data_IF_529514146310
#
_entry.id   IF_529514146310
#
_cell.length_a   1.000
_cell.length_b   1.000
_cell.length_c   1.000
_cell.angle_alpha   90.00
_cell.angle_beta   90.00
_cell.angle_gamma   90.00
#
_symmetry.space_group_name_H-M   'P 1'
#
loop_
_entity.id
_entity.type
_entity.pdbx_description
1 polymer ?
2 non-polymer ?
3 non-polymer ?
4 water ?
#
# COMPACT_ATOMS: atom_id res chain seq x y z
N UNK A 1 17.94 7.71 1.69
CA UNK A 1 16.67 7.92 2.43
C UNK A 1 15.83 6.64 2.47
N UNK A 2 15.29 6.36 3.64
CA UNK A 2 14.44 5.19 3.86
C UNK A 2 13.02 5.72 4.07
N UNK A 3 12.08 5.27 3.23
CA UNK A 3 10.70 5.72 3.37
C UNK A 3 9.76 4.56 3.68
N UNK A 4 8.63 4.89 4.31
CA UNK A 4 7.63 3.90 4.66
C UNK A 4 6.34 4.17 3.90
N UNK A 5 5.81 3.14 3.23
CA UNK A 5 4.56 3.25 2.48
C UNK A 5 3.54 2.40 3.24
N UNK A 6 2.67 3.05 4.02
CA UNK A 6 1.64 2.37 4.82
C UNK A 6 0.30 2.18 4.13
N UNK A 7 -0.45 1.19 4.60
CA UNK A 7 -1.76 0.92 4.05
C UNK A 7 -2.33 -0.40 4.54
N UNK A 8 -3.60 -0.65 4.22
CA UNK A 8 -4.18 -1.92 4.59
C UNK A 8 -3.96 -2.92 3.47
N UNK A 9 -3.91 -2.43 2.23
CA UNK A 9 -3.64 -3.28 1.07
C UNK A 9 -4.47 -4.56 1.12
N UNK A 10 -5.78 -4.39 1.09
CA UNK A 10 -6.72 -5.50 1.18
C UNK A 10 -7.61 -5.63 -0.06
N UNK A 11 -7.05 -6.12 -1.18
CA UNK A 11 -5.67 -6.56 -1.39
C UNK A 11 -4.87 -5.50 -2.14
N UNK A 12 -3.60 -5.80 -2.38
CA UNK A 12 -2.71 -4.91 -3.11
C UNK A 12 -3.22 -4.77 -4.55
N UNK A 13 -3.31 -3.54 -5.05
CA UNK A 13 -3.77 -3.32 -6.42
C UNK A 13 -2.61 -2.81 -7.26
N UNK A 14 -2.83 -2.65 -8.56
CA UNK A 14 -1.79 -2.13 -9.44
C UNK A 14 -1.47 -0.69 -9.10
N UNK A 15 -2.44 0.01 -8.50
CA UNK A 15 -2.20 1.39 -8.11
C UNK A 15 -1.15 1.40 -7.00
N UNK A 16 -1.33 0.53 -6.01
CA UNK A 16 -0.37 0.43 -4.91
C UNK A 16 1.00 0.02 -5.44
N UNK A 17 1.02 -1.04 -6.25
CA UNK A 17 2.27 -1.53 -6.78
C UNK A 17 3.00 -0.48 -7.60
N UNK A 18 2.25 0.30 -8.37
CA UNK A 18 2.87 1.34 -9.18
C UNK A 18 3.59 2.34 -8.27
N UNK A 19 2.94 2.76 -7.20
CA UNK A 19 3.56 3.71 -6.28
C UNK A 19 4.79 3.08 -5.62
N UNK A 20 4.70 1.80 -5.26
CA UNK A 20 5.83 1.12 -4.64
C UNK A 20 7.02 1.10 -5.61
N UNK A 21 6.74 0.83 -6.88
CA UNK A 21 7.80 0.79 -7.89
C UNK A 21 8.45 2.16 -8.06
N UNK A 22 7.65 3.22 -8.01
CA UNK A 22 8.20 4.56 -8.15
C UNK A 22 9.06 4.92 -6.95
N UNK A 23 8.59 4.55 -5.76
CA UNK A 23 9.34 4.83 -4.54
C UNK A 23 10.64 4.03 -4.55
N UNK A 24 10.58 2.81 -5.07
CA UNK A 24 11.76 1.95 -5.15
C UNK A 24 12.85 2.60 -6.00
N UNK A 25 12.46 3.23 -7.10
CA UNK A 25 13.41 3.88 -7.99
C UNK A 25 13.96 5.20 -7.42
N UNK A 26 13.16 5.88 -6.62
CA UNK A 26 13.57 7.16 -6.04
C UNK A 26 14.41 7.09 -4.77
N UNK A 27 14.01 6.22 -3.85
CA UNK A 27 14.67 6.12 -2.56
C UNK A 27 15.57 4.92 -2.36
N UNK A 28 16.53 5.06 -1.45
CA UNK A 28 17.46 3.98 -1.16
C UNK A 28 16.77 2.76 -0.58
N UNK A 29 15.77 2.98 0.26
CA UNK A 29 15.05 1.88 0.88
C UNK A 29 13.57 2.21 1.06
N UNK A 30 12.73 1.21 0.82
CA UNK A 30 11.29 1.35 0.97
C UNK A 30 10.74 0.21 1.81
N UNK A 31 10.00 0.55 2.86
CA UNK A 31 9.37 -0.47 3.69
C UNK A 31 7.87 -0.30 3.55
N UNK A 32 7.19 -1.34 3.09
CA UNK A 32 5.74 -1.31 2.95
C UNK A 32 5.19 -1.78 4.29
N UNK A 33 4.42 -0.91 4.95
CA UNK A 33 3.86 -1.21 6.26
C UNK A 33 2.40 -1.62 6.14
N UNK A 34 2.12 -2.87 6.49
CA UNK A 34 0.78 -3.44 6.39
C UNK A 34 0.02 -3.36 7.72
N UNK A 35 -1.08 -2.61 7.72
CA UNK A 35 -1.86 -2.44 8.94
C UNK A 35 -2.54 -3.73 9.42
N UNK A 36 -2.35 -4.04 10.70
CA UNK A 36 -2.97 -5.23 11.28
C UNK A 36 -3.77 -4.81 12.51
N UNK A 37 -4.98 -5.34 12.63
CA UNK A 37 -5.85 -5.00 13.76
C UNK A 37 -6.21 -6.24 14.58
N UNK A 43 -12.98 -5.02 9.27
CA UNK A 43 -13.00 -6.41 8.82
C UNK A 43 -12.40 -6.53 7.42
N UNK A 44 -11.17 -7.01 7.35
CA UNK A 44 -10.48 -7.17 6.07
C UNK A 44 -10.83 -8.51 5.44
N UNK A 45 -10.79 -8.55 4.11
CA UNK A 45 -11.07 -9.79 3.40
C UNK A 45 -9.90 -10.74 3.63
N UNK A 46 -8.69 -10.21 3.55
CA UNK A 46 -7.48 -10.99 3.75
C UNK A 46 -6.84 -10.72 5.11
N UNK A 47 -6.25 -11.76 5.70
CA UNK A 47 -5.59 -11.60 6.99
C UNK A 47 -4.32 -10.79 6.79
N UNK A 48 -3.77 -10.27 7.87
CA UNK A 48 -2.54 -9.48 7.78
C UNK A 48 -1.43 -10.32 7.15
N UNK A 49 -1.38 -11.60 7.50
CA UNK A 49 -0.37 -12.50 6.96
C UNK A 49 -0.56 -12.70 5.46
N UNK A 50 -1.81 -12.86 5.03
CA UNK A 50 -2.12 -13.05 3.62
C UNK A 50 -1.81 -11.77 2.84
N UNK A 51 -2.12 -10.63 3.43
CA UNK A 51 -1.86 -9.36 2.75
C UNK A 51 -0.36 -9.13 2.61
N UNK A 52 0.40 -9.48 3.65
CA UNK A 52 1.85 -9.33 3.61
C UNK A 52 2.45 -10.28 2.57
N UNK A 53 1.96 -11.51 2.52
CA UNK A 53 2.46 -12.50 1.56
C UNK A 53 2.24 -12.02 0.12
N UNK A 54 1.08 -11.42 -0.14
CA UNK A 54 0.79 -10.91 -1.47
C UNK A 54 1.81 -9.84 -1.83
N UNK A 55 2.08 -8.94 -0.89
CA UNK A 55 3.04 -7.87 -1.13
C UNK A 55 4.46 -8.40 -1.35
N UNK A 56 4.88 -9.39 -0.56
CA UNK A 56 6.21 -9.93 -0.74
C UNK A 56 6.36 -10.56 -2.13
N UNK A 57 5.31 -11.23 -2.60
CA UNK A 57 5.37 -11.85 -3.92
C UNK A 57 5.37 -10.80 -5.03
N UNK A 58 4.48 -9.82 -4.91
CA UNK A 58 4.35 -8.78 -5.92
C UNK A 58 5.52 -7.81 -6.04
N UNK A 59 6.29 -7.66 -4.96
CA UNK A 59 7.43 -6.74 -4.96
C UNK A 59 8.78 -7.44 -4.98
N UNK A 60 8.77 -8.76 -5.18
CA UNK A 60 10.00 -9.54 -5.20
C UNK A 60 11.05 -9.02 -6.17
N UNK A 61 10.61 -8.39 -7.26
CA UNK A 61 11.52 -7.87 -8.27
C UNK A 61 12.21 -6.56 -7.88
N UNK A 62 11.77 -5.95 -6.78
CA UNK A 62 12.34 -4.69 -6.31
C UNK A 62 13.29 -4.99 -5.16
N UNK A 63 14.58 -4.92 -5.44
CA UNK A 63 15.62 -5.25 -4.46
C UNK A 63 15.68 -4.44 -3.17
N UNK A 64 15.21 -3.19 -3.20
CA UNK A 64 15.28 -2.35 -2.01
C UNK A 64 13.94 -2.16 -1.31
N UNK A 65 13.01 -3.07 -1.56
CA UNK A 65 11.70 -3.01 -0.94
C UNK A 65 11.48 -4.15 0.05
N UNK A 66 11.16 -3.79 1.29
CA UNK A 66 10.88 -4.75 2.35
C UNK A 66 9.44 -4.52 2.77
N UNK A 67 8.87 -5.47 3.51
CA UNK A 67 7.49 -5.34 3.96
C UNK A 67 7.31 -5.97 5.33
N UNK A 68 6.41 -5.39 6.12
CA UNK A 68 6.14 -5.90 7.45
C UNK A 68 4.78 -5.40 7.92
N UNK A 69 4.18 -6.12 8.87
CA UNK A 69 2.90 -5.71 9.41
C UNK A 69 3.17 -4.85 10.63
N UNK A 70 2.19 -4.05 11.02
CA UNK A 70 2.35 -3.20 12.19
C UNK A 70 1.00 -2.95 12.82
N UNK A 71 1.01 -2.68 14.12
CA UNK A 71 -0.21 -2.38 14.85
C UNK A 71 0.10 -1.10 15.62
N UNK A 72 -0.93 -0.40 16.06
CA UNK A 72 -0.70 0.83 16.79
C UNK A 72 -0.47 2.01 15.86
N UNK A 73 0.30 2.99 16.32
CA UNK A 73 0.57 4.19 15.54
C UNK A 73 1.62 4.02 14.46
N UNK A 74 1.31 4.52 13.27
CA UNK A 74 2.24 4.45 12.15
C UNK A 74 3.56 5.13 12.51
N UNK A 75 3.49 6.28 13.17
CA UNK A 75 4.71 6.99 13.53
C UNK A 75 5.64 6.16 14.40
N UNK A 76 5.09 5.26 15.20
CA UNK A 76 5.93 4.42 16.04
C UNK A 76 6.64 3.37 15.19
N UNK A 77 5.97 2.91 14.14
CA UNK A 77 6.58 1.94 13.24
C UNK A 77 7.71 2.63 12.48
N UNK A 78 7.43 3.84 12.00
CA UNK A 78 8.44 4.61 11.27
C UNK A 78 9.71 4.77 12.10
N UNK A 79 9.54 5.11 13.37
CA UNK A 79 10.68 5.29 14.27
C UNK A 79 11.39 3.96 14.49
N UNK A 80 10.60 2.91 14.64
CA UNK A 80 11.11 1.56 14.88
C UNK A 80 12.04 1.09 13.76
N UNK A 81 11.66 1.34 12.51
CA UNK A 81 12.49 0.92 11.37
C UNK A 81 13.50 1.98 10.94
N UNK A 82 13.51 3.11 11.64
CA UNK A 82 14.44 4.18 11.34
C UNK A 82 14.28 4.85 9.98
N UNK A 83 13.04 5.08 9.57
CA UNK A 83 12.79 5.72 8.28
C UNK A 83 12.79 7.24 8.43
N UNK A 84 13.02 7.93 7.32
CA UNK A 84 13.08 9.39 7.30
C UNK A 84 11.79 10.07 6.90
N UNK A 85 10.88 9.32 6.28
CA UNK A 85 9.63 9.91 5.84
C UNK A 85 8.60 8.86 5.46
N UNK A 86 7.36 9.31 5.34
CA UNK A 86 6.26 8.51 4.92
C UNK A 86 6.00 8.84 3.48
N UNK A 87 5.67 7.86 2.65
CA UNK A 87 5.35 8.15 1.25
C UNK A 87 3.95 7.61 1.03
N UNK A 88 3.14 8.37 0.30
CA UNK A 88 1.76 7.96 0.00
C UNK A 88 1.50 8.26 -1.46
N UNK A 89 0.59 7.51 -2.06
CA UNK A 89 0.27 7.75 -3.45
C UNK A 89 -0.99 8.58 -3.56
N UNK A 90 -1.05 9.40 -4.60
CA UNK A 90 -2.22 10.24 -4.84
C UNK A 90 -2.81 9.91 -6.20
N UNK A 91 -4.14 9.94 -6.26
CA UNK A 91 -4.88 9.67 -7.49
C UNK A 91 -5.86 10.83 -7.64
N UNK A 92 -6.19 11.19 -8.88
CA UNK A 92 -7.12 12.28 -9.12
C UNK A 92 -8.44 12.03 -8.39
N UNK A 93 -8.58 10.83 -7.83
CA UNK A 93 -9.79 10.44 -7.11
C UNK A 93 -9.56 10.33 -5.60
N UNK A 94 -8.32 10.02 -5.21
CA UNK A 94 -7.96 9.87 -3.80
C UNK A 94 -8.61 10.93 -2.90
N UNK A 95 -8.83 10.57 -1.64
CA UNK A 95 -9.42 11.49 -0.68
C UNK A 95 -8.34 12.47 -0.24
N UNK A 96 -8.12 13.49 -1.06
CA UNK A 96 -7.11 14.51 -0.80
C UNK A 96 -7.15 15.01 0.64
N UNK A 97 -8.33 15.40 1.09
CA UNK A 97 -8.51 15.92 2.44
C UNK A 97 -8.02 14.97 3.54
N UNK A 98 -8.38 13.70 3.42
CA UNK A 98 -7.98 12.70 4.41
C UNK A 98 -6.47 12.50 4.47
N UNK A 99 -5.83 12.44 3.31
CA UNK A 99 -4.38 12.27 3.26
C UNK A 99 -3.69 13.49 3.87
N UNK A 100 -4.21 14.67 3.57
CA UNK A 100 -3.65 15.91 4.11
C UNK A 100 -3.77 15.91 5.63
N UNK A 101 -4.93 15.48 6.12
CA UNK A 101 -5.19 15.42 7.55
C UNK A 101 -4.21 14.50 8.26
N UNK A 102 -4.05 13.28 7.74
CA UNK A 102 -3.13 12.33 8.36
C UNK A 102 -1.69 12.82 8.29
N UNK A 103 -1.32 13.43 7.16
CA UNK A 103 0.03 13.93 7.01
C UNK A 103 0.32 14.99 8.06
N UNK A 104 -0.63 15.90 8.26
CA UNK A 104 -0.42 16.93 9.27
C UNK A 104 -0.38 16.37 10.68
N UNK A 105 -1.28 15.45 10.99
CA UNK A 105 -1.31 14.85 12.32
C UNK A 105 -0.04 14.05 12.61
N UNK A 106 0.43 13.28 11.62
CA UNK A 106 1.64 12.49 11.81
C UNK A 106 2.86 13.38 12.02
N UNK A 107 2.85 14.56 11.39
CA UNK A 107 3.96 15.49 11.52
C UNK A 107 3.97 16.12 12.91
N UNK A 108 2.86 15.99 13.62
CA UNK A 108 2.76 16.51 14.98
C UNK A 108 3.14 15.41 15.98
N UNK A 109 2.65 14.20 15.74
CA UNK A 109 2.94 13.06 16.62
C UNK A 109 4.43 12.74 16.65
N UNK A 110 5.06 12.77 15.48
CA UNK A 110 6.45 12.57 15.29
C UNK A 110 6.96 13.87 14.79
N UNK A 111 7.29 14.82 15.69
CA UNK A 111 7.74 16.16 15.30
C UNK A 111 8.62 16.22 14.06
N UNK A 112 8.10 16.88 13.03
CA UNK A 112 8.85 17.03 11.79
C UNK A 112 8.82 15.88 10.80
N UNK A 113 8.15 14.78 11.13
CA UNK A 113 8.10 13.65 10.19
C UNK A 113 7.26 14.04 8.98
N UNK A 114 7.90 14.05 7.82
CA UNK A 114 7.23 14.43 6.59
C UNK A 114 6.59 13.29 5.83
N UNK A 115 5.53 13.62 5.12
CA UNK A 115 4.91 12.69 4.23
C UNK A 115 5.09 13.24 2.85
N UNK A 116 5.59 12.40 1.96
CA UNK A 116 5.84 12.81 0.59
C UNK A 116 4.82 12.11 -0.28
N UNK A 117 4.15 12.87 -1.14
CA UNK A 117 3.15 12.27 -2.02
C UNK A 117 3.68 12.07 -3.43
N UNK A 118 3.42 10.87 -3.95
CA UNK A 118 3.82 10.46 -5.30
C UNK A 118 2.53 10.25 -6.10
N UNK A 119 2.54 10.64 -7.36
CA UNK A 119 1.36 10.46 -8.20
C UNK A 119 1.34 9.08 -8.83
N UNK A 120 0.26 8.34 -8.59
CA UNK A 120 0.12 7.01 -9.16
C UNK A 120 -0.05 7.13 -10.68
N UNK A 121 0.29 6.07 -11.39
CA UNK A 121 0.16 6.06 -12.84
C UNK A 121 -1.26 6.42 -13.23
N UNK A 122 -1.39 7.22 -14.29
CA UNK A 122 -2.69 7.63 -14.76
C UNK A 122 -3.60 6.43 -15.05
N UNK A 123 -3.05 5.38 -15.64
CA UNK A 123 -3.87 4.22 -15.98
C UNK A 123 -4.54 3.52 -14.80
N UNK A 124 -4.05 3.75 -13.58
CA UNK A 124 -4.65 3.12 -12.40
C UNK A 124 -5.32 4.14 -11.49
N UNK A 125 -5.59 5.32 -12.05
CA UNK A 125 -6.22 6.42 -11.34
C UNK A 125 -7.55 6.08 -10.68
N UNK A 126 -8.28 5.10 -11.23
CA UNK A 126 -9.59 4.75 -10.70
C UNK A 126 -9.68 3.38 -10.03
N UNK A 127 -8.53 2.79 -9.73
CA UNK A 127 -8.50 1.49 -9.08
C UNK A 127 -8.41 1.62 -7.56
N UNK A 128 -9.26 0.88 -6.85
CA UNK A 128 -9.24 0.89 -5.39
C UNK A 128 -9.47 -0.55 -4.92
N UNK A 129 -8.94 -0.89 -3.75
CA UNK A 129 -9.12 -2.24 -3.21
C UNK A 129 -10.60 -2.59 -3.05
N UNK A 130 -11.38 -1.62 -2.58
CA UNK A 130 -12.80 -1.84 -2.37
C UNK A 130 -13.52 -2.25 -3.66
N UNK A 131 -13.26 -1.53 -4.75
CA UNK A 131 -13.90 -1.85 -6.01
C UNK A 131 -13.40 -3.17 -6.58
N UNK A 132 -12.12 -3.48 -6.36
CA UNK A 132 -11.57 -4.74 -6.84
C UNK A 132 -12.32 -5.89 -6.17
N UNK A 133 -12.52 -5.79 -4.87
CA UNK A 133 -13.21 -6.83 -4.12
C UNK A 133 -14.67 -6.97 -4.55
N UNK A 134 -15.33 -5.84 -4.78
CA UNK A 134 -16.73 -5.88 -5.19
C UNK A 134 -16.87 -6.56 -6.55
N UNK A 135 -16.01 -6.18 -7.50
CA UNK A 135 -16.04 -6.76 -8.83
C UNK A 135 -15.70 -8.26 -8.81
N UNK A 136 -14.64 -8.61 -8.08
CA UNK A 136 -14.21 -10.01 -8.01
C UNK A 136 -15.25 -10.90 -7.34
N UNK A 137 -15.94 -10.34 -6.36
CA UNK A 137 -16.97 -11.07 -5.62
C UNK A 137 -18.07 -11.57 -6.54
N UNK A 138 -18.36 -10.80 -7.59
CA UNK A 138 -19.40 -11.18 -8.54
C UNK A 138 -18.85 -11.83 -9.80
N UNK A 139 -17.61 -12.29 -9.74
CA UNK A 139 -17.00 -12.96 -10.88
C UNK A 139 -16.46 -12.05 -11.97
N UNK A 140 -16.34 -10.76 -11.68
CA UNK A 140 -15.82 -9.84 -12.67
C UNK A 140 -14.32 -10.00 -12.85
N UNK A 141 -13.83 -9.70 -14.05
CA UNK A 141 -12.41 -9.82 -14.36
C UNK A 141 -11.61 -8.63 -13.84
N UNK A 142 -10.77 -8.86 -12.83
CA UNK A 142 -9.96 -7.79 -12.26
C UNK A 142 -8.47 -7.99 -12.58
N UNK A 143 -8.18 -8.88 -13.52
CA UNK A 143 -6.81 -9.18 -13.90
C UNK A 143 -5.97 -7.98 -14.34
N UNK A 144 -6.60 -6.96 -14.90
CA UNK A 144 -5.86 -5.78 -15.35
C UNK A 144 -5.77 -4.71 -14.26
N UNK A 145 -6.42 -4.96 -13.13
CA UNK A 145 -6.44 -4.01 -12.02
C UNK A 145 -5.52 -4.37 -10.87
N UNK A 146 -5.09 -5.63 -10.82
CA UNK A 146 -4.25 -6.10 -9.73
C UNK A 146 -3.10 -6.96 -10.23
N UNK A 147 -2.03 -7.08 -9.43
CA UNK A 147 -0.89 -7.90 -9.84
C UNK A 147 -1.24 -9.39 -9.75
N UNK A 148 -0.48 -10.25 -10.44
CA UNK A 148 -0.72 -11.70 -10.43
C UNK A 148 -0.87 -12.32 -9.04
N UNK A 149 -0.06 -11.88 -8.08
CA UNK A 149 -0.14 -12.41 -6.72
C UNK A 149 -1.53 -12.16 -6.14
N UNK A 150 -2.08 -10.98 -6.40
CA UNK A 150 -3.40 -10.64 -5.90
C UNK A 150 -4.49 -11.43 -6.62
N UNK A 151 -4.33 -11.59 -7.93
CA UNK A 151 -5.32 -12.31 -8.71
C UNK A 151 -5.43 -13.74 -8.18
N UNK A 152 -4.29 -14.37 -7.93
CA UNK A 152 -4.28 -15.73 -7.40
C UNK A 152 -4.94 -15.81 -6.03
N UNK A 153 -4.64 -14.83 -5.17
CA UNK A 153 -5.20 -14.80 -3.83
C UNK A 153 -6.72 -14.61 -3.84
N UNK A 154 -7.21 -13.80 -4.77
CA UNK A 154 -8.65 -13.55 -4.87
C UNK A 154 -9.38 -14.81 -5.31
N UNK A 155 -8.81 -15.52 -6.28
CA UNK A 155 -9.43 -16.73 -6.78
C UNK A 155 -9.50 -17.80 -5.69
N UNK A 156 -8.45 -17.89 -4.88
CA UNK A 156 -8.41 -18.87 -3.80
C UNK A 156 -9.37 -18.49 -2.68
N UNK A 157 -9.36 -17.21 -2.30
CA UNK A 157 -10.21 -16.71 -1.23
C UNK A 157 -11.70 -16.81 -1.58
N UNK A 158 -12.05 -16.35 -2.77
CA UNK A 158 -13.44 -16.38 -3.21
C UNK A 158 -13.81 -17.72 -3.83
N UNK A 159 -12.84 -18.61 -3.94
CA UNK A 159 -13.09 -19.92 -4.51
C UNK A 159 -13.55 -19.84 -5.95
N UNK A 160 -12.82 -19.08 -6.76
CA UNK A 160 -13.16 -18.90 -8.17
C UNK A 160 -12.06 -19.42 -9.08
X LIG B 1 -5.24 1.66 3.19
X LIG B 1 -5.64 2.98 3.93
X LIG B 1 -5.52 4.21 3.00
X LIG B 1 -7.09 2.82 4.47
X LIG B 1 -4.53 3.00 5.11
X LIG B 1 -4.48 4.05 6.08
X LIG B 1 -3.32 3.81 7.12
X LIG B 1 -3.16 2.26 7.38
X LIG B 1 -1.97 4.38 6.55
X LIG B 1 -3.78 4.58 8.46
X LIG B 1 -5.05 4.05 8.93
X LIG B 1 -2.74 4.43 9.66
X LIG B 1 -1.63 5.07 9.61
X LIG B 1 -3.12 3.61 10.70
X LIG B 1 -2.29 3.35 11.90
X LIG B 1 -2.90 4.14 13.10
X LIG B 1 -2.41 5.58 13.09
X LIG B 1 -1.19 5.86 13.06
X LIG B 1 -3.35 6.53 13.12
X LIG B 1 -3.09 8.04 13.13
X LIG B 1 -3.19 8.52 11.76
X LIG B 1 -2.89 10.25 11.84
X LIG C 1 1.98 8.15 -16.24
X LIG C 1 3.38 8.58 -16.08
X LIG C 1 1.48 8.55 -17.57
X LIG C 1 1.90 6.67 -16.12
X LIG C 1 1.15 8.78 -15.20
X LIG D 1 -7.18 2.14 -1.91
X LIG D 1 -8.15 1.88 -0.83
X LIG D 1 -7.06 0.94 -2.76
X LIG D 1 -7.65 3.28 -2.74
X LIG D 1 -5.87 2.46 -1.31
X LIG E 1 13.32 11.97 10.85
X LIG E 1 13.90 13.25 11.29
X LIG E 1 13.54 11.80 9.40
X LIG E 1 13.95 10.85 11.58
X LIG E 1 11.87 11.98 11.12
#
# INVERSE_FOLDING_TARGET
MHVVYPGSFDPLTNGHLDVIQRASRLFEKVTVAVLENPSKRGQYLFSAEERLAIIREATAHLANVEAATFSGLLVDFVRRVGAQAIVKGLRAVSDYEYELQMAHLNRQLYPGLETLFILAATRYSFVSSTMVKEIARYGGDVSKLVPPATLRALKAKLGQ
PNS O23 P24 O25 O26 O27 C28 C29 C30 C31 C32 O33 C34 O35 N36 C37 C38 C39 O40 N41 C42 C43 S44
SO4 S O1 O2 O3 O4
SO4 S O1 O2 O3 O4
SO4 S O1 O2 O3 O4
#
